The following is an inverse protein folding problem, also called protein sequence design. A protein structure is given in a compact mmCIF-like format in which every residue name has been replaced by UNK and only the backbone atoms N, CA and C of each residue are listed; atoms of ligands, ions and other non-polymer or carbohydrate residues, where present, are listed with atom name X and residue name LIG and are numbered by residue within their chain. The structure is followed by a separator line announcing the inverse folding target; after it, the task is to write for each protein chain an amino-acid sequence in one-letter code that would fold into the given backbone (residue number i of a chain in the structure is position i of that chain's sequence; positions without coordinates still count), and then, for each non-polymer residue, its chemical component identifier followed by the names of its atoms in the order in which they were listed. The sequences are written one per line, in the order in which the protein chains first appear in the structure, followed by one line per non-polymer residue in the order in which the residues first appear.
data_IF_398165016193
#
_entry.id   IF_398165016193
#
_cell.length_a   1.000
_cell.length_b   1.000
_cell.length_c   1.000
_cell.angle_alpha   90.00
_cell.angle_beta   90.00
_cell.angle_gamma   90.00
#
_symmetry.space_group_name_H-M   'P 1'
#
loop_
_entity.id
_entity.type
_entity.pdbx_description
1 polymer ?
#
# COMPACT_ATOMS: atom_id res chain seq x y z
N UNK A 1 29.97 -16.35 -2.46
CA UNK A 1 29.32 -16.46 -0.98
C UNK A 1 30.98 -16.54 -0.04
N UNK A 2 30.94 -15.52 1.12
CA UNK A 2 31.82 -15.69 1.77
C UNK A 2 32.64 -16.77 2.57
N UNK A 3 34.00 -17.26 2.87
CA UNK A 3 34.53 -18.19 3.11
C UNK A 3 33.54 -18.90 4.56
N UNK A 4 33.11 -18.08 5.20
CA UNK A 4 32.75 -18.53 7.11
C UNK A 4 30.75 -18.26 6.92
N UNK A 5 30.29 -18.38 6.19
CA UNK A 5 28.90 -18.55 6.16
C UNK A 5 27.89 -19.94 6.39
N UNK A 6 27.80 -20.51 7.23
CA UNK A 6 27.25 -21.26 8.12
C UNK A 6 25.72 -21.63 7.72
N UNK A 7 25.32 -21.46 6.59
CA UNK A 7 24.03 -21.09 6.15
C UNK A 7 23.85 -22.40 5.16
N UNK A 8 23.32 -24.13 5.54
CA UNK A 8 22.52 -24.85 4.89
C UNK A 8 21.02 -24.63 4.71
N UNK A 9 21.00 -24.80 3.49
CA UNK A 9 19.64 -24.66 2.58
C UNK A 9 19.45 -25.86 1.90
N UNK A 10 18.18 -25.88 2.27
CA UNK A 10 17.42 -27.53 1.79
C UNK A 10 16.38 -26.99 0.94
N UNK A 11 16.75 -27.45 -1.08
CA UNK A 11 15.87 -27.11 -1.85
C UNK A 11 15.83 -28.20 -2.16
N UNK A 12 13.97 -28.17 -3.48
CA UNK A 12 14.13 -29.15 -4.27
C UNK A 12 14.38 -28.82 -5.55
N UNK A 13 15.08 -27.65 -6.29
CA UNK A 13 15.67 -27.11 -7.52
C UNK A 13 16.54 -27.60 -7.88
N UNK A 14 16.45 -28.39 -9.15
CA UNK A 14 18.22 -29.10 -9.51
C UNK A 14 18.92 -28.29 -10.30
N UNK A 15 20.12 -28.47 -10.60
CA UNK A 15 21.06 -27.59 -11.29
C UNK A 15 22.49 -27.16 -10.43
N UNK A 16 22.95 -26.24 -11.43
CA UNK A 16 24.09 -25.50 -10.30
C UNK A 16 23.69 -24.21 -10.01
N UNK A 17 22.96 -24.21 -8.43
CA UNK A 17 21.88 -23.12 -7.92
C UNK A 17 22.63 -21.90 -6.88
N UNK A 18 23.81 -22.47 -6.84
CA UNK A 18 24.58 -21.83 -5.71
C UNK A 18 24.52 -20.38 -5.38
N UNK A 19 24.49 -19.23 -6.17
CA UNK A 19 23.94 -17.86 -6.43
C UNK A 19 22.51 -18.09 -6.45
N UNK A 20 22.15 -18.86 -7.19
CA UNK A 20 20.04 -18.29 -7.27
C UNK A 20 19.59 -18.75 -6.12
N UNK A 21 20.11 -19.98 -5.44
CA UNK A 21 19.00 -20.11 -4.19
C UNK A 21 19.65 -19.47 -3.35
N UNK A 22 21.06 -18.97 -2.83
CA UNK A 22 21.79 -17.73 -1.63
C UNK A 22 20.60 -16.49 -2.08
N UNK A 23 20.23 -15.82 -2.96
CA UNK A 23 19.26 -14.88 -3.53
C UNK A 23 17.83 -15.54 -3.14
N UNK A 24 17.33 -16.34 -3.70
CA UNK A 24 15.98 -16.33 -3.45
C UNK A 24 16.02 -16.69 -2.07
N UNK A 25 16.97 -18.00 -1.16
CA UNK A 25 16.10 -18.16 0.20
C UNK A 25 16.66 -16.58 0.76
N UNK A 26 17.15 -15.42 0.52
CA UNK A 26 18.02 -14.38 0.62
C UNK A 26 16.29 -13.43 1.38
N UNK A 27 15.56 -13.77 0.00
CA UNK A 27 13.93 -12.72 -0.48
C UNK A 27 13.41 -13.46 1.05
N UNK A 28 13.64 -14.24 2.12
CA UNK A 28 12.63 -14.14 3.26
C UNK A 28 13.00 -12.99 4.15
N UNK A 29 13.89 -12.46 4.06
CA UNK A 29 14.10 -11.43 5.13
C UNK A 29 13.08 -9.80 4.86
N UNK A 30 12.33 -10.38 3.63
CA UNK A 30 11.23 -9.17 3.28
C UNK A 30 10.55 -9.85 3.61
N UNK A 31 9.85 -10.95 4.46
CA UNK A 31 8.88 -11.50 5.18
C UNK A 31 9.34 -10.56 6.50
N UNK A 32 10.14 -10.84 6.96
CA UNK A 32 10.25 -9.96 7.94
C UNK A 32 10.78 -8.10 8.15
N UNK A 33 10.74 -8.15 7.35
CA UNK A 33 10.23 -6.25 6.95
C UNK A 33 8.76 -6.08 6.79
N UNK A 34 7.49 -7.21 5.95
CA UNK A 34 6.52 -7.09 5.79
C UNK A 34 5.97 -7.02 7.72
N UNK A 35 6.52 -8.36 8.46
CA UNK A 35 5.99 -8.22 9.56
C UNK A 35 6.69 -6.69 10.25
N UNK A 36 7.70 -6.40 10.42
CA UNK A 36 8.02 -4.68 10.89
C UNK A 36 7.26 -4.09 10.32
N UNK A 37 6.79 -3.66 9.62
CA UNK A 37 6.23 -2.86 8.77
C UNK A 37 4.61 -2.75 9.43
N UNK A 38 3.68 -4.06 9.28
CA UNK A 38 2.78 -4.15 10.60
C UNK A 38 3.10 -3.58 11.77
N UNK A 39 3.57 -4.30 12.43
CA UNK A 39 4.08 -3.70 13.82
C UNK A 39 4.14 -2.15 14.27
N UNK A 40 5.02 -2.06 13.57
CA UNK A 40 4.96 -0.18 13.79
C UNK A 40 4.48 0.66 12.97
N UNK A 41 4.13 0.54 11.58
CA UNK A 41 3.30 1.26 10.88
C UNK A 41 1.95 1.09 10.54
N UNK A 42 1.10 0.03 10.54
CA UNK A 42 -0.34 -0.71 10.66
C UNK A 42 -1.06 -0.85 12.16
N UNK A 43 -0.45 -0.72 13.19
CA UNK A 43 -0.57 -1.05 14.67
C UNK A 43 -1.54 -2.18 14.89
N UNK A 44 -0.23 -2.88 14.36
CA UNK A 44 -0.89 -4.65 14.85
C UNK A 44 -0.55 -4.59 16.44
N UNK A 45 0.68 -3.98 17.04
CA UNK A 45 0.18 -4.34 18.27
C UNK A 45 -0.59 -3.22 18.95
N UNK A 46 -1.72 -2.48 18.30
CA UNK A 46 -2.40 -1.97 19.31
C UNK A 46 -3.60 -2.36 20.09
N UNK A 47 -3.13 -2.90 21.37
CA UNK A 47 -4.11 -4.24 22.55
C UNK A 47 -5.46 -3.79 22.66
N UNK A 48 -6.13 -3.18 21.81
CA UNK A 48 -7.29 -2.39 22.04
C UNK A 48 -8.06 -2.99 22.18
N UNK A 49 -8.10 -4.22 21.23
CA UNK A 49 -9.08 -5.18 21.50
C UNK A 49 -8.91 -6.49 22.32
N UNK A 50 -9.79 -7.18 23.21
CA UNK A 50 -9.62 -8.21 24.04
C UNK A 50 -10.49 -9.51 23.16
N UNK A 51 -11.22 -9.35 22.40
CA UNK A 51 -11.69 -10.44 21.86
C UNK A 51 -11.32 -11.15 20.47
N UNK A 52 -10.74 -12.69 20.61
CA UNK A 52 -10.38 -13.28 19.85
C UNK A 52 -10.75 -13.39 18.36
N UNK A 53 -12.25 -12.75 18.34
CA UNK A 53 -12.56 -12.89 16.89
C UNK A 53 -12.57 -11.44 16.40
N UNK A 54 -12.52 -10.48 17.45
CA UNK A 54 -11.99 -9.25 16.98
C UNK A 54 -11.02 -8.79 16.62
N UNK A 55 -9.75 -9.68 17.06
CA UNK A 55 -8.06 -9.44 17.01
C UNK A 55 -7.87 -9.95 15.62
N UNK A 56 -8.84 -11.32 15.31
CA UNK A 56 -8.62 -11.84 13.89
C UNK A 56 -8.93 -10.95 12.85
N UNK A 57 -10.18 -10.38 13.22
CA UNK A 57 -10.45 -9.35 11.59
C UNK A 57 -9.87 -8.64 11.60
N UNK A 58 -9.28 -7.95 12.68
CA UNK A 58 -8.16 -6.67 12.88
C UNK A 58 -7.21 -7.25 12.02
N UNK A 59 -6.59 -8.09 12.56
CA UNK A 59 -5.27 -8.20 11.64
C UNK A 59 -5.39 -9.19 10.21
N UNK A 60 -7.01 -9.13 10.17
CA UNK A 60 -6.84 -9.72 8.08
C UNK A 60 -6.64 -8.03 7.52
N UNK A 61 -7.86 -7.17 8.36
CA UNK A 61 -7.70 -5.83 7.82
C UNK A 61 -6.50 -5.11 7.79
N UNK A 62 -5.39 -5.28 8.66
CA UNK A 62 -3.98 -5.03 8.34
C UNK A 62 -3.45 -5.54 7.82
N UNK A 63 -3.45 -7.11 6.88
CA UNK A 63 -2.87 -7.58 6.12
C UNK A 63 -3.64 -6.93 4.69
N UNK A 64 -4.90 -6.91 4.49
CA UNK A 64 -5.37 -6.19 3.35
C UNK A 64 -5.24 -5.00 3.19
N UNK A 65 -4.53 -3.53 4.36
CA UNK A 65 -3.79 -2.67 3.85
C UNK A 65 -2.05 -2.44 3.50
N UNK A 66 -1.70 -3.77 4.19
CA UNK A 66 -0.60 -4.17 3.78
C UNK A 66 -0.08 -4.50 2.57
N UNK A 67 -1.29 -5.34 1.98
CA UNK A 67 -1.45 -5.78 0.76
C UNK A 67 -1.53 -4.27 -0.44
N UNK A 68 -2.36 -3.86 -0.02
CA UNK A 68 -2.93 -2.62 -0.89
C UNK A 68 -1.54 -1.67 -0.99
N UNK A 69 -0.72 -1.24 -0.20
CA UNK A 69 0.22 -0.70 0.09
C UNK A 69 1.09 -1.65 -0.64
N UNK A 70 1.67 -2.32 -0.64
CA UNK A 70 2.76 -2.80 -1.63
C UNK A 70 2.48 -3.30 -2.64
N UNK A 71 1.06 -3.68 -2.82
CA UNK A 71 1.05 -3.45 -4.49
C UNK A 71 1.20 -2.07 -5.28
N UNK A 72 0.80 -1.12 -4.35
CA UNK A 72 1.16 0.28 -5.16
C UNK A 72 2.57 0.69 -4.62
N UNK A 73 3.80 0.08 -4.27
CA UNK A 73 5.00 0.71 -3.66
C UNK A 73 5.23 0.16 -5.85
N UNK A 74 6.68 1.22 -5.92
CA UNK A 74 7.39 1.35 -6.94
C UNK A 74 7.93 0.21 -7.78
N UNK A 75 8.17 -0.62 -6.67
CA UNK A 75 9.09 -2.00 -7.16
C UNK A 75 8.06 -3.27 -7.60
N UNK A 76 6.77 -3.12 -7.29
CA UNK A 76 6.12 -3.86 -8.36
C UNK A 76 4.85 -3.40 -9.02
N UNK A 77 5.13 -1.72 -9.14
CA UNK A 77 4.78 -1.17 -10.29
C UNK A 77 5.36 -1.12 -11.05
N UNK A 78 6.81 -1.44 -10.88
CA UNK A 78 7.97 -1.14 -11.84
C UNK A 78 8.02 -2.84 -12.96
N UNK A 79 7.77 -4.26 -12.00
CA UNK A 79 6.89 -5.16 -12.59
C UNK A 79 6.19 -5.39 -12.86
N UNK A 80 5.18 -4.39 -12.61
CA UNK A 80 3.93 -4.57 -13.61
C UNK A 80 3.75 -4.15 -14.91
N UNK A 81 4.63 -3.05 -15.09
CA UNK A 81 4.74 -2.13 -15.96
C UNK A 81 5.50 -2.66 -17.07
N UNK A 82 6.38 -3.79 -16.72
CA UNK A 82 7.41 -4.34 -17.54
C UNK A 82 6.57 -5.53 -18.13
N UNK A 83 5.49 -6.35 -17.66
CA UNK A 83 4.44 -7.01 -18.11
C UNK A 83 3.54 -6.16 -18.43
N UNK A 84 3.06 -5.46 -18.64
CA UNK A 84 2.15 -4.50 -19.32
C UNK A 84 2.22 -3.70 -20.18
N UNK A 85 4.07 -3.38 -20.59
CA UNK A 85 4.45 -2.46 -21.83
C UNK A 85 4.07 -4.29 -22.87
N UNK A 86 4.18 -5.30 -22.92
CA UNK A 86 4.03 -5.95 -23.88
C UNK A 86 2.95 -6.50 -24.24
N UNK A 87 2.12 -5.80 -23.95
CA UNK A 87 0.05 -6.05 -23.83
C UNK A 87 -0.50 -4.80 -24.32
N UNK A 88 0.01 -3.50 -24.19
CA UNK A 88 -0.84 -2.37 -24.45
C UNK A 88 -0.19 -1.37 -25.25
N UNK A 89 0.27 -1.48 -26.29
CA UNK A 89 0.00 -0.52 -27.40
C UNK A 89 -1.32 -0.11 -27.60
N UNK A 90 -1.22 0.76 -27.30
CA UNK A 90 -2.80 2.07 -27.25
C UNK A 90 -3.40 2.00 -25.65
N UNK A 91 -3.39 3.45 -25.73
CA UNK A 91 -4.45 3.85 -24.51
C UNK A 91 -4.29 5.01 -23.57
N UNK A 92 -4.94 6.31 -24.76
CA UNK A 92 -5.18 7.54 -24.07
C UNK A 92 -4.76 8.19 -23.22
N UNK A 93 -3.71 9.11 -23.12
CA UNK A 93 -3.44 10.18 -22.29
C UNK A 93 -4.81 10.79 -21.43
N UNK A 94 -5.26 10.89 -20.39
CA UNK A 94 -6.73 11.48 -19.43
C UNK A 94 -6.08 12.77 -19.32
N UNK A 95 -6.73 13.84 -20.38
CA UNK A 95 -6.10 15.40 -19.68
C UNK A 95 -6.73 15.75 -18.46
N UNK A 96 -7.61 15.22 -17.72
CA UNK A 96 -7.83 15.73 -16.97
C UNK A 96 -7.53 14.88 -15.06
N UNK A 97 -6.45 13.72 -15.50
CA UNK A 97 -6.22 13.46 -14.40
C UNK A 97 -5.33 14.74 -13.26
N UNK A 98 -6.31 14.63 -11.88
CA UNK A 98 -5.69 15.45 -10.72
C UNK A 98 -4.30 14.72 -10.57
N UNK A 99 -3.26 15.80 -10.63
CA UNK A 99 -1.83 15.57 -10.15
C UNK A 99 -2.15 15.74 -8.65
N UNK A 100 -2.00 14.67 -8.18
CA UNK A 100 -1.90 14.42 -6.57
C UNK A 100 -0.46 14.61 -6.02
N UNK A 101 0.58 15.20 -6.59
CA UNK A 101 2.07 14.99 -5.92
C UNK A 101 2.31 16.40 -5.79
N UNK A 102 1.47 17.68 -5.69
CA UNK A 102 1.31 18.95 -6.08
C UNK A 102 1.18 19.46 -4.06
N UNK A 103 0.85 17.99 -3.89
CA UNK A 103 0.90 17.98 -2.17
C UNK A 103 2.13 18.31 -1.38
N UNK A 104 2.06 19.12 -0.06
CA UNK A 104 3.02 19.82 0.17
C UNK A 104 3.56 18.74 1.10
N UNK A 105 3.32 17.45 1.45
CA UNK A 105 3.65 16.41 2.19
C UNK A 105 3.16 15.20 1.20
N UNK A 106 3.09 15.29 0.27
CA UNK A 106 3.46 14.12 -0.96
C UNK A 106 5.31 14.00 -0.89
N UNK A 107 5.61 12.35 -0.66
CA UNK A 107 6.67 11.84 -0.68
C UNK A 107 7.03 11.37 -2.19
N UNK A 108 8.13 11.90 -2.69
CA UNK A 108 8.58 11.21 -3.94
C UNK A 108 9.51 9.88 -4.00
N UNK A 109 10.14 9.75 -2.95
CA UNK A 109 11.10 8.72 -2.49
C UNK A 109 9.98 7.47 -2.74
N UNK A 110 10.94 6.40 -3.08
CA UNK A 110 11.06 4.93 -3.72
C UNK A 110 10.33 3.88 -2.41
N UNK A 111 9.92 4.67 -1.44
CA UNK A 111 9.24 3.21 -0.42
C UNK A 111 8.29 2.77 -0.03
N UNK A 112 8.39 1.88 0.93
CA UNK A 112 6.95 1.78 1.54
C UNK A 112 6.31 2.49 2.61
N UNK A 113 6.96 2.80 2.88
CA UNK A 113 6.54 4.15 4.09
C UNK A 113 5.87 5.30 3.23
N UNK A 114 6.56 5.60 2.42
CA UNK A 114 6.58 6.86 1.38
C UNK A 114 4.65 6.75 0.47
N UNK A 115 5.08 5.45 0.08
CA UNK A 115 3.57 4.96 -0.78
C UNK A 115 2.38 5.11 0.74
N UNK A 116 2.61 4.08 1.50
CA UNK A 116 1.52 4.66 2.63
C UNK A 116 1.28 6.05 3.56
N UNK A 117 2.67 6.92 3.41
CA UNK A 117 2.08 8.18 3.65
C UNK A 117 1.31 8.41 2.15
N UNK A 118 1.75 8.61 1.20
CA UNK A 118 0.88 9.34 0.13
C UNK A 118 -0.48 8.67 0.00
N UNK A 119 -1.11 7.59 0.26
CA UNK A 119 -1.92 6.62 0.49
C UNK A 119 -3.02 7.10 1.54
N UNK A 120 -2.19 7.41 2.82
CA UNK A 120 -2.78 8.28 3.98
C UNK A 120 -3.75 9.84 3.67
N UNK A 121 -2.96 10.42 2.46
CA UNK A 121 -2.96 11.71 2.22
C UNK A 121 -4.43 12.06 1.34
N UNK A 122 -4.66 10.43 0.87
CA UNK A 122 -5.41 10.59 -0.85
C UNK A 122 -6.66 9.91 0.37
N UNK A 123 -6.61 9.11 1.46
CA UNK A 123 -7.78 8.94 2.24
C UNK A 123 -8.15 9.85 3.76
N UNK A 124 -7.45 10.93 3.97
CA UNK A 124 -7.81 11.87 4.80
C UNK A 124 -8.95 13.32 4.14
N UNK A 125 -9.48 13.59 3.61
CA UNK A 125 -10.52 14.01 2.83
C UNK A 125 -12.01 13.33 3.60
N UNK A 126 -11.54 11.98 3.35
CA UNK A 126 -12.88 10.93 4.25
C UNK A 126 -13.00 10.79 5.30
N UNK A 127 -11.79 10.67 5.95
CA UNK A 127 -11.38 10.35 7.77
C UNK A 127 -12.36 11.98 7.80
N UNK A 128 -11.71 13.13 7.29
CA UNK A 128 -12.09 14.56 7.79
C UNK A 128 -13.87 14.57 7.62
N UNK A 129 -14.44 13.98 6.33
CA UNK A 129 -15.80 14.16 6.21
C UNK A 129 -16.70 13.40 7.14
N UNK A 130 -16.15 12.46 7.23
CA UNK A 130 -16.69 11.27 8.66
C UNK A 130 -17.05 12.15 9.99
N UNK A 131 -15.63 13.08 10.85
CA UNK A 131 -15.38 13.11 11.64
C UNK A 131 -17.00 14.60 11.96
N UNK A 132 -16.85 14.96 10.97
CA UNK A 132 -17.41 16.72 10.75
C UNK A 132 -19.07 16.35 10.82
N UNK A 133 -19.57 15.06 10.10
CA UNK A 133 -20.51 14.01 9.64
C UNK A 133 -21.70 14.76 10.26
N UNK A 134 -21.81 14.30 12.05
CA UNK A 134 -22.66 14.68 13.11
C UNK A 134 -22.80 16.21 13.22
N UNK A 135 -21.93 16.84 13.58
CA UNK A 135 -21.76 18.00 13.48
C UNK A 135 -22.95 18.80 12.16
N UNK A 136 -22.89 18.53 10.81
CA UNK A 136 -23.83 18.60 9.98
C UNK A 136 -25.04 18.72 10.68
N UNK A 137 -25.21 17.33 11.38
CA UNK A 137 -26.77 17.49 12.02
C UNK A 137 -27.40 18.48 12.79
N UNK A 138 -26.65 19.27 13.48
CA UNK A 138 -26.22 20.16 14.60
C UNK A 138 -26.45 21.38 13.70
N UNK A 139 -25.80 21.62 13.02
CA UNK A 139 -25.21 22.84 12.02
C UNK A 139 -25.22 22.71 10.54
N UNK A 140 -26.50 22.46 10.00
CA UNK A 140 -26.77 22.04 8.54
C UNK A 140 -26.17 23.11 7.78
N UNK A 141 -25.15 22.71 6.88
CA UNK A 141 -24.11 23.88 6.00
C UNK A 141 -24.46 22.85 4.82
N UNK A 142 -25.24 23.25 3.64
CA UNK A 142 -25.19 22.65 2.35
C UNK A 142 -23.68 22.64 1.46
N UNK A 143 -23.28 23.83 1.80
CA UNK A 143 -21.93 24.11 0.79
C UNK A 143 -20.96 23.80 1.47
N UNK A 144 -20.96 23.38 2.95
CA UNK A 144 -19.33 22.13 3.46
C UNK A 144 -19.85 20.61 2.83
N UNK A 145 -20.84 20.77 3.21
CA UNK A 145 -21.23 19.00 2.58
C UNK A 145 -21.10 19.00 0.83
N UNK A 146 -21.47 19.79 0.32
CA UNK A 146 -21.18 20.19 -0.95
C UNK A 146 -19.60 20.21 -1.88
N UNK A 147 -18.95 21.15 -0.46
CA UNK A 147 -17.18 21.20 -0.93
C UNK A 147 -16.67 19.40 -0.66
N UNK A 148 -16.92 18.82 0.34
CA UNK A 148 -16.28 17.51 0.90
C UNK A 148 -16.51 16.78 -0.38
N UNK A 149 -18.25 16.51 -0.76
CA UNK A 149 -18.61 16.30 -2.18
C UNK A 149 -17.36 16.10 -3.26
N UNK A 150 -17.10 17.14 -3.36
CA UNK A 150 -16.37 17.83 -4.97
C UNK A 150 -14.95 16.88 -4.62
N UNK A 151 -14.32 17.23 -3.40
CA UNK A 151 -12.88 17.05 -2.52
C UNK A 151 -12.77 15.01 -2.66
N UNK A 152 -14.14 14.52 -2.18
CA UNK A 152 -13.87 12.97 -2.05
C UNK A 152 -13.88 12.75 -3.82
N UNK A 153 -14.60 13.21 -4.63
CA UNK A 153 -14.73 12.76 -5.96
C UNK A 153 -13.75 12.97 -6.35
N UNK A 154 -12.63 13.96 -6.42
CA UNK A 154 -11.38 14.36 -6.46
C UNK A 154 -10.35 12.98 -6.41
N UNK A 155 -10.37 12.87 -5.10
CA UNK A 155 -9.45 11.23 -4.78
C UNK A 155 -10.27 10.16 -4.99
N UNK A 156 -11.43 10.03 -5.61
CA UNK A 156 -11.74 8.94 -6.18
C UNK A 156 -11.04 8.36 -7.78
N UNK A 157 -10.19 9.76 -8.00
CA UNK A 157 -9.86 9.74 -9.39
C UNK A 157 -8.34 9.44 -9.62
N UNK A 158 -7.74 9.10 -8.49
CA UNK A 158 -6.83 8.02 -7.90
C UNK A 158 -7.11 6.45 -8.09
N UNK A 159 -6.56 6.20 -8.83
CA UNK A 159 -6.08 4.95 -9.54
C UNK A 159 -4.92 3.78 -8.64
N UNK A 160 -5.45 3.45 -7.45
CA UNK A 160 -4.56 2.24 -7.31
C UNK A 160 -4.08 1.27 -8.28
N UNK A 161 -3.17 0.60 -7.95
CA UNK A 161 -3.31 -0.59 -8.52
C UNK A 161 -3.14 -2.27 -7.87
N UNK A 162 -4.31 -2.47 -8.59
CA UNK A 162 -5.12 -3.83 -8.63
C UNK A 162 -4.85 -4.87 -9.75
N UNK A 163 -3.62 -5.66 -9.19
CA UNK A 163 -3.25 -7.19 -9.98
C UNK A 163 -4.86 -7.64 -10.37
N UNK A 164 -5.49 -7.87 -11.53
CA UNK A 164 -5.99 -8.50 -12.01
C UNK A 164 -5.83 -10.34 -11.78
N UNK A 165 -6.64 -10.61 -10.56
CA UNK A 165 -6.43 -12.49 -10.18
C UNK A 165 -6.77 -12.89 -11.26
#
# INVERSE_FOLDING_TARGET
MPENSTSFVMTNLQGNLKKILGDLYGLRTWVEYGFRQCKQELGWTDYRLTNFQHIERWWEIIFCVYTMISLNSPAFLTLNQSLQIETEVTGTSCANCVDFSHHQQWNHDSGWKNTLNNLRLIVQPLLLFWLIYPWLDIFPNSHLLLGFNHLICAMNQFKPFFASG
#
